data_IF_497519634724
#
_entry.id   IF_497519634724
#
_cell.length_a   1.000
_cell.length_b   1.000
_cell.length_c   1.000
_cell.angle_alpha   90.00
_cell.angle_beta   90.00
_cell.angle_gamma   90.00
#
_symmetry.space_group_name_H-M   'P 1'
#
loop_
_entity.id
_entity.type
_entity.pdbx_description
1 polymer ?
#
# COMPACT_ATOMS: atom_id res chain seq x y z
N UNK A 1 3.29 -19.80 17.89
CA UNK A 1 3.75 -18.21 17.05
C UNK A 1 4.12 -18.29 15.82
N UNK A 2 4.53 -19.38 15.04
CA UNK A 2 4.83 -19.79 13.34
C UNK A 2 3.26 -19.51 12.78
N UNK A 3 2.71 -19.83 12.84
CA UNK A 3 1.22 -20.33 12.15
C UNK A 3 0.85 -18.45 12.13
N UNK A 4 0.83 -18.00 12.94
CA UNK A 4 -0.04 -16.47 13.05
C UNK A 4 1.21 -15.52 12.46
N UNK A 5 2.04 -15.68 12.42
CA UNK A 5 3.33 -15.00 10.92
C UNK A 5 2.93 -15.14 9.92
N UNK A 6 2.71 -16.15 9.68
CA UNK A 6 2.40 -17.07 8.34
C UNK A 6 1.34 -16.12 7.65
N UNK A 7 0.24 -16.80 8.55
CA UNK A 7 -1.39 -15.41 8.02
C UNK A 7 -1.05 -13.79 7.95
N UNK A 8 -0.17 -13.43 9.16
CA UNK A 8 0.00 -12.22 8.67
C UNK A 8 0.72 -11.65 7.53
N UNK A 9 1.41 -12.17 7.19
CA UNK A 9 2.82 -12.48 6.05
C UNK A 9 2.26 -12.70 4.61
N UNK A 10 0.97 -13.32 4.76
CA UNK A 10 0.21 -14.19 3.46
C UNK A 10 -1.08 -12.65 3.32
N UNK A 11 -1.45 -12.89 4.42
CA UNK A 11 -2.83 -11.27 4.47
C UNK A 11 -2.15 -9.99 4.34
N UNK A 12 -1.19 -9.58 4.40
CA UNK A 12 -0.15 -8.63 4.19
C UNK A 12 0.31 -8.58 2.39
N UNK A 13 0.49 -9.16 2.41
CA UNK A 13 1.40 -10.17 1.33
C UNK A 13 0.23 -10.06 -0.19
N UNK A 14 -0.78 -10.58 0.28
CA UNK A 14 -2.18 -10.22 -0.44
C UNK A 14 -3.02 -9.17 -0.76
N UNK A 15 -2.86 -8.36 0.28
CA UNK A 15 -3.13 -7.10 -0.15
C UNK A 15 -2.29 -6.00 -0.88
N UNK A 16 -1.09 -6.12 -0.62
CA UNK A 16 -0.36 -5.38 -1.45
C UNK A 16 -0.02 -5.44 -2.82
N UNK A 17 -0.16 -6.97 -2.99
CA UNK A 17 -0.53 -7.46 -4.55
C UNK A 17 -1.45 -6.41 -4.96
N UNK A 18 -3.03 -6.96 -4.42
CA UNK A 18 -3.94 -6.61 -4.84
C UNK A 18 -4.06 -5.21 -5.07
N UNK A 19 -3.93 -4.42 -4.02
CA UNK A 19 -3.80 -2.57 -3.90
C UNK A 19 -2.55 -2.54 -5.02
N UNK A 20 -1.26 -3.21 -5.08
CA UNK A 20 -0.39 -2.66 -6.14
C UNK A 20 -1.02 -2.98 -7.61
N UNK A 21 -1.37 -3.92 -7.96
CA UNK A 21 -1.60 -4.29 -9.29
C UNK A 21 -2.74 -3.26 -9.65
N UNK A 22 -3.70 -2.88 -8.81
CA UNK A 22 -4.72 -1.93 -9.12
C UNK A 22 -4.01 -0.94 -9.69
N UNK A 23 -2.97 -0.25 -9.06
CA UNK A 23 -2.53 0.87 -10.22
C UNK A 23 -1.92 1.10 -11.41
N UNK A 24 -2.43 -0.20 -12.11
CA UNK A 24 -2.22 -0.42 -13.32
C UNK A 24 -3.01 -0.77 -14.14
N UNK A 25 -4.05 -1.48 -13.24
CA UNK A 25 -4.95 -2.64 -13.90
C UNK A 25 -6.43 -1.68 -13.71
N UNK A 26 -6.39 -0.98 -13.11
CA UNK A 26 -7.21 -0.25 -12.22
C UNK A 26 -8.80 -0.64 -12.20
N UNK A 27 -9.11 -2.06 -11.64
CA UNK A 27 -10.04 -2.91 -11.55
C UNK A 27 -11.03 -2.51 -9.93
N UNK A 28 -9.95 -1.50 -9.35
CA UNK A 28 -11.17 -0.88 -8.02
C UNK A 28 -11.32 0.30 -8.21
N UNK A 29 -12.79 0.27 -8.21
CA UNK A 29 -13.50 1.72 -8.80
C UNK A 29 -12.88 2.48 -7.76
N UNK A 30 -11.86 3.75 -7.69
CA UNK A 30 -11.70 4.78 -7.11
C UNK A 30 -12.27 5.73 -6.62
N UNK A 31 -13.13 5.77 -5.49
CA UNK A 31 -14.24 7.46 -5.13
C UNK A 31 -13.69 8.43 -6.16
N UNK A 32 -14.30 9.74 -6.32
CA UNK A 32 -14.47 10.93 -6.87
C UNK A 32 -13.29 11.81 -6.00
N UNK A 33 -12.10 12.29 -6.19
CA UNK A 33 -10.98 12.53 -4.93
C UNK A 33 -11.93 13.70 -4.64
N UNK A 34 -11.28 13.72 -3.16
CA UNK A 34 -11.73 14.33 -1.89
C UNK A 34 -11.51 15.62 -2.23
N UNK A 35 -12.42 16.93 -1.83
CA UNK A 35 -12.75 18.55 -2.38
C UNK A 35 -10.86 18.58 -0.77
N UNK A 36 -10.37 19.46 -1.44
CA UNK A 36 -8.97 20.00 -0.51
C UNK A 36 -7.78 19.64 -0.99
N UNK A 37 -6.78 19.92 -0.05
CA UNK A 37 -5.13 19.28 -0.22
C UNK A 37 -4.72 17.65 -0.83
N UNK A 38 -5.73 17.00 0.15
CA UNK A 38 -5.18 15.22 -0.60
C UNK A 38 -6.17 15.03 -2.18
N UNK A 39 -7.12 15.81 -2.26
CA UNK A 39 -7.84 15.69 -3.72
C UNK A 39 -5.89 15.81 -4.77
N UNK A 40 -5.60 17.46 -4.45
CA UNK A 40 -4.46 17.76 -5.10
C UNK A 40 -3.47 16.97 -5.29
N UNK A 41 -3.20 16.55 -4.31
CA UNK A 41 -2.04 15.84 -4.20
C UNK A 41 -2.29 14.21 -4.85
N UNK A 42 -3.17 13.62 -4.84
CA UNK A 42 -3.60 12.88 -5.78
C UNK A 42 -3.72 13.22 -7.11
N UNK A 43 -3.88 14.34 -7.76
CA UNK A 43 -3.84 14.48 -8.94
C UNK A 43 -2.73 14.60 -9.34
N UNK A 44 -1.69 15.42 -8.71
CA UNK A 44 -0.30 15.45 -9.21
C UNK A 44 0.44 13.61 -9.09
N UNK A 45 0.17 13.04 -7.83
CA UNK A 45 0.41 11.54 -7.81
C UNK A 45 0.08 11.27 -9.11
N UNK A 46 -0.89 11.04 -9.07
CA UNK A 46 -1.62 9.93 -10.22
C UNK A 46 -1.03 10.59 -12.12
N UNK A 47 -0.87 11.69 -12.24
CA UNK A 47 -0.21 12.73 -13.13
C UNK A 47 1.21 12.42 -13.39
N UNK A 48 1.49 12.93 -12.95
CA UNK A 48 3.64 12.73 -12.83
C UNK A 48 3.90 11.49 -12.90
N UNK A 49 3.19 10.15 -12.94
CA UNK A 49 3.76 8.68 -13.05
C UNK A 49 4.13 8.47 -11.83
N UNK A 50 4.47 8.90 -10.74
CA UNK A 50 4.61 8.53 -9.19
C UNK A 50 3.53 7.33 -8.34
N UNK A 51 2.83 6.77 -9.22
CA UNK A 51 1.53 5.74 -8.88
C UNK A 51 1.77 4.60 -9.41
N UNK A 52 2.82 4.92 -10.77
CA UNK A 52 3.34 3.67 -11.37
C UNK A 52 4.55 3.35 -10.29
N UNK A 53 5.22 3.70 -9.71
CA UNK A 53 6.44 3.46 -9.13
C UNK A 53 6.08 3.10 -7.64
N UNK A 54 5.06 3.64 -7.08
CA UNK A 54 4.61 2.80 -6.17
C UNK A 54 3.87 2.07 -6.24
N UNK A 55 3.24 1.78 -6.97
CA UNK A 55 2.38 0.35 -7.24
C UNK A 55 3.22 -0.56 -7.72
N UNK A 56 4.41 -0.62 -8.26
CA UNK A 56 5.68 -1.50 -8.72
C UNK A 56 6.06 -2.07 -7.69
N UNK A 57 6.34 -0.91 -6.52
CA UNK A 57 7.10 -1.46 -5.32
C UNK A 57 5.83 -2.30 -4.26
N UNK A 58 4.76 -1.75 -4.60
CA UNK A 58 3.57 -2.36 -3.45
C UNK A 58 3.42 -4.11 -4.39
N UNK A 59 3.64 -4.41 -5.74
CA UNK A 59 3.30 -5.42 -6.17
C UNK A 59 4.59 -6.05 -5.79
N UNK A 60 5.72 -5.70 -5.92
CA UNK A 60 7.17 -6.56 -6.02
C UNK A 60 7.29 -7.20 -3.95
N UNK A 61 7.00 -5.96 -3.43
CA UNK A 61 7.04 -6.40 -1.94
C UNK A 61 6.22 -7.14 -1.54
N UNK A 62 4.51 -7.12 -1.78
CA UNK A 62 3.87 -8.13 -1.79
C UNK A 62 3.95 -10.01 -2.55
N UNK A 63 4.63 -9.48 -3.40
CA UNK A 63 5.28 -10.78 -4.14
C UNK A 63 6.10 -11.68 -3.06
N UNK A 64 7.26 -10.81 -2.95
CA UNK A 64 8.06 -11.41 -1.45
C UNK A 64 7.81 -11.96 -0.78
N UNK A 65 6.91 -11.11 -0.56
CA UNK A 65 5.82 -11.96 0.95
C UNK A 65 5.32 -13.29 0.68
N UNK A 66 4.44 -13.41 -0.55
CA UNK A 66 3.80 -14.20 -1.24
C UNK A 66 4.47 -15.63 -0.75
N UNK A 67 5.61 -15.12 -1.79
CA UNK A 67 6.87 -16.17 -2.38
C UNK A 67 7.66 -17.02 -0.82
N UNK A 68 7.33 -15.95 -0.04
CA UNK A 68 8.29 -16.02 1.34
C UNK A 68 9.85 -16.33 1.01
N UNK A 69 10.39 -15.57 0.37
CA UNK A 69 11.75 -15.63 -0.61
C UNK A 69 12.04 -13.63 -0.29
N UNK A 70 13.30 -13.62 0.41
CA UNK A 70 13.46 -12.16 0.75
C UNK A 70 12.57 -11.69 1.37
N UNK A 71 12.00 -12.42 2.29
CA UNK A 71 11.09 -11.54 3.01
C UNK A 71 11.34 -10.32 4.04
N UNK A 72 12.78 -10.03 4.70
CA UNK A 72 13.65 -8.89 5.50
C UNK A 72 12.73 -7.63 3.96
N UNK A 73 13.77 -7.97 2.84
CA UNK A 73 13.66 -6.98 2.08
C UNK A 73 12.16 -6.32 1.68
N UNK A 74 11.37 -7.47 1.35
CA UNK A 74 9.55 -6.75 0.61
C UNK A 74 9.16 -6.48 2.08
N UNK A 75 9.70 -6.35 3.43
CA UNK A 75 9.32 -5.60 4.48
C UNK A 75 9.60 -4.13 5.14
N UNK A 76 11.03 -4.27 4.31
CA UNK A 76 11.84 -2.99 4.38
C UNK A 76 11.33 -2.15 2.89
N UNK A 77 10.69 -2.41 1.51
CA UNK A 77 10.31 -1.72 0.97
C UNK A 77 8.69 -1.29 1.37
N UNK A 78 7.92 -2.27 2.03
CA UNK A 78 7.07 -2.12 2.99
C UNK A 78 6.88 -0.98 4.05
N UNK A 79 7.76 -0.87 4.40
CA UNK A 79 7.99 -0.01 5.70
C UNK A 79 7.99 1.29 5.25
N UNK A 80 8.52 1.65 4.32
CA UNK A 80 8.73 3.26 3.26
C UNK A 80 7.00 3.57 2.56
N UNK A 81 6.66 2.22 1.95
CA UNK A 81 5.04 2.07 0.84
C UNK A 81 3.89 3.13 2.77
N UNK A 82 3.83 2.20 3.91
CA UNK A 82 3.20 2.24 5.00
C UNK A 82 3.48 3.80 5.55
N UNK A 83 5.22 4.01 5.94
CA UNK A 83 4.96 5.28 6.01
C UNK A 83 4.65 6.51 5.54
N UNK A 84 4.30 6.59 4.11
CA UNK A 84 4.16 7.10 3.02
C UNK A 84 2.22 7.45 3.55
N UNK A 85 1.73 5.88 3.38
CA UNK A 85 0.42 6.20 3.31
C UNK A 85 -0.14 6.51 4.73
N UNK A 86 0.27 6.69 6.27
CA UNK A 86 0.12 7.43 7.30
C UNK A 86 0.65 8.93 6.94
N UNK A 87 1.77 9.38 6.57
CA UNK A 87 2.14 10.98 6.06
C UNK A 87 0.54 11.39 5.67
N UNK A 88 0.18 10.87 4.16
CA UNK A 88 -0.78 11.01 3.77
C UNK A 88 -2.03 11.18 4.67
N UNK A 89 -2.43 10.05 5.00
CA UNK A 89 -3.69 9.98 6.08
C UNK A 89 -3.96 11.16 6.71
N UNK A 90 -2.59 11.33 7.83
CA UNK A 90 -2.73 11.95 9.17
C UNK A 90 -2.86 13.84 8.84
N UNK A 91 -1.93 13.76 7.59
CA UNK A 91 -2.14 15.00 7.17
C UNK A 91 -2.95 15.46 6.04
N UNK A 92 -3.60 14.99 5.10
CA UNK A 92 -4.66 15.22 4.43
C UNK A 92 -5.49 14.79 4.46
N UNK A 93 -5.91 13.29 4.43
CA UNK A 93 -7.14 12.41 4.79
C UNK A 93 -7.42 11.92 5.71
N UNK A 94 -7.80 12.32 7.26
CA UNK A 94 -7.66 11.36 8.43
C UNK A 94 -8.76 10.03 8.48
N UNK A 95 -9.85 10.76 7.77
CA UNK A 95 -10.94 9.55 7.69
C UNK A 95 -10.25 8.12 6.99
N UNK A 96 -9.70 7.96 6.42
CA UNK A 96 -9.00 6.66 5.58
C UNK A 96 -8.00 6.43 6.45
N UNK A 97 -7.46 6.55 7.52
CA UNK A 97 -6.62 6.24 8.18
C UNK A 97 -6.59 4.10 8.66
N UNK A 98 -7.92 3.50 8.65
CA UNK A 98 -8.22 2.30 8.23
C UNK A 98 -7.13 1.24 8.20
N UNK A 99 -7.31 1.25 6.59
CA UNK A 99 -6.20 0.81 5.91
C UNK A 99 -4.77 0.20 6.74
N UNK A 100 -4.32 2.12 7.15
CA UNK A 100 -2.87 2.29 7.46
C UNK A 100 -2.91 1.43 8.63
N UNK A 101 -3.53 1.23 9.67
CA UNK A 101 -3.55 0.53 10.62
C UNK A 101 -3.60 -0.94 10.47
N UNK A 102 -4.28 -1.17 9.61
CA UNK A 102 -4.18 -2.67 9.66
C UNK A 102 -3.34 -3.25 9.06
N UNK A 103 -2.56 -2.38 8.11
CA UNK A 103 -1.27 -2.72 7.38
C UNK A 103 0.13 -2.86 8.86
N UNK A 104 0.11 -1.72 9.26
CA UNK A 104 0.96 -1.76 10.06
C UNK A 104 0.95 -3.32 11.51
N UNK A 105 -0.50 -3.29 11.62
CA UNK A 105 -0.72 -4.58 12.70
C UNK A 105 -0.38 -6.23 12.57
N UNK A 106 -0.10 -5.82 10.50
CA UNK A 106 0.39 -7.23 10.02
C UNK A 106 1.37 -7.28 10.08
N UNK A 107 2.26 -6.13 9.46
CA UNK A 107 4.01 -5.93 9.22
C UNK A 107 4.78 -6.48 10.54
#
# INVERSE_FOLDING_TARGET
MKIATIIARVLLGLAFVVFGLNFFLNFIPAPPPPPGLAGDYFKVFAASGYTHVVGAMQLLSGLLLLIGRFVPLGLTILAAIIFNIWTFHLLMAPAGLGPAVVATLLW
#
